data_IF_340098550922
#
_entry.id   IF_340098550922
#
_cell.length_a   1.000
_cell.length_b   1.000
_cell.length_c   1.000
_cell.angle_alpha   90.00
_cell.angle_beta   90.00
_cell.angle_gamma   90.00
#
_symmetry.space_group_name_H-M   'P 1'
#
loop_
_entity.id
_entity.type
_entity.pdbx_description
1 polymer ?
#
# COMPACT_ATOMS: atom_id res chain seq x y z
N UNK A 1 -18.73 -73.65 -1.73
CA UNK A 1 -17.81 -72.59 -2.61
C UNK A 1 -18.63 -71.52 -2.17
N UNK A 2 -18.87 -70.70 -1.60
CA UNK A 2 -19.77 -69.61 -1.18
C UNK A 2 -19.23 -68.09 -0.97
N UNK A 3 -18.79 -67.42 -1.67
CA UNK A 3 -18.11 -65.79 -2.16
C UNK A 3 -18.65 -64.90 -1.10
N UNK A 4 -17.79 -64.52 0.03
CA UNK A 4 -18.36 -63.55 0.76
C UNK A 4 -17.38 -62.39 0.18
N UNK A 5 -19.07 -61.18 0.09
CA UNK A 5 -18.44 -60.02 -0.39
C UNK A 5 -17.72 -58.90 1.23
N UNK A 6 -16.74 -57.96 0.43
CA UNK A 6 -16.47 -57.41 1.67
C UNK A 6 -17.57 -56.09 2.11
N UNK A 7 -17.50 -55.91 2.85
CA UNK A 7 -18.37 -54.64 3.39
C UNK A 7 -17.70 -53.27 3.34
N UNK A 8 -18.41 -52.12 2.73
CA UNK A 8 -17.66 -50.80 2.25
C UNK A 8 -18.01 -50.07 3.81
N UNK A 9 -17.32 -49.70 4.74
CA UNK A 9 -17.56 -49.14 5.52
C UNK A 9 -16.82 -47.58 5.35
N UNK A 10 -18.48 -46.91 4.94
CA UNK A 10 -17.44 -45.21 4.49
C UNK A 10 -17.54 -44.59 6.22
N UNK A 11 -16.60 -43.69 7.07
CA UNK A 11 -16.55 -43.14 7.79
C UNK A 11 -17.58 -41.67 7.52
N UNK A 12 -18.56 -41.49 8.81
CA UNK A 12 -19.50 -40.57 9.16
C UNK A 12 -18.83 -39.78 9.15
N UNK A 13 -19.37 -38.51 8.70
CA UNK A 13 -18.43 -36.66 8.67
C UNK A 13 -19.19 -35.93 9.98
N UNK A 14 -20.28 -36.62 10.98
CA UNK A 14 -20.90 -35.76 11.67
C UNK A 14 -20.34 -34.91 13.79
N UNK A 15 -19.01 -35.22 12.78
CA UNK A 15 -18.11 -35.18 14.16
C UNK A 15 -17.68 -33.77 14.50
N UNK A 16 -17.83 -32.71 14.98
CA UNK A 16 -17.52 -31.29 15.35
C UNK A 16 -16.24 -31.42 15.78
N UNK A 17 -15.35 -30.53 14.99
CA UNK A 17 -13.90 -29.96 15.32
C UNK A 17 -14.26 -29.12 16.27
N UNK A 18 -13.89 -29.75 17.34
CA UNK A 18 -13.51 -28.34 18.57
C UNK A 18 -12.51 -29.62 19.66
N UNK A 19 -11.23 -29.53 19.66
CA UNK A 19 -10.67 -29.42 20.52
C UNK A 19 -8.57 -29.57 20.10
N UNK A 20 -8.52 -28.28 19.99
CA UNK A 20 -6.89 -28.28 19.65
C UNK A 20 -6.01 -28.74 21.36
N UNK A 21 -5.46 -29.70 21.51
CA UNK A 21 -3.98 -29.82 22.34
C UNK A 21 -3.41 -28.66 22.45
N UNK A 22 -3.64 -27.57 23.44
CA UNK A 22 -2.18 -26.72 23.71
C UNK A 22 -0.90 -27.16 23.92
N UNK A 23 -0.22 -27.65 23.01
CA UNK A 23 1.51 -28.29 23.68
C UNK A 23 2.01 -27.10 23.48
N UNK A 24 2.56 -26.34 24.82
CA UNK A 24 3.63 -25.56 25.53
C UNK A 24 5.12 -25.76 23.69
N UNK A 25 4.74 -24.47 22.76
CA UNK A 25 5.98 -24.31 22.62
C UNK A 25 6.90 -22.86 22.85
N UNK A 26 8.01 -23.49 23.74
CA UNK A 26 8.50 -22.12 24.18
C UNK A 26 9.98 -22.01 23.32
N UNK A 27 9.34 -20.60 22.92
CA UNK A 27 9.93 -19.79 21.84
C UNK A 27 11.06 -19.23 22.32
N UNK A 28 12.35 -19.03 22.05
CA UNK A 28 13.72 -18.69 22.37
C UNK A 28 13.31 -17.27 22.61
N UNK A 29 13.73 -16.49 23.63
CA UNK A 29 13.64 -15.14 23.38
C UNK A 29 15.07 -14.96 22.77
N UNK A 30 15.06 -14.19 21.55
CA UNK A 30 16.09 -13.20 21.22
C UNK A 30 16.26 -12.24 21.55
N UNK A 31 17.66 -12.15 22.11
CA UNK A 31 17.63 -10.64 22.98
C UNK A 31 18.12 -9.58 21.88
N UNK A 32 17.03 -8.50 21.66
CA UNK A 32 17.27 -7.69 21.33
C UNK A 32 17.84 -6.68 21.86
N UNK A 33 19.21 -6.28 21.17
CA UNK A 33 20.24 -5.54 21.50
C UNK A 33 20.04 -4.29 20.98
N UNK A 34 18.79 -3.69 21.59
CA UNK A 34 18.43 -2.27 21.53
C UNK A 34 19.72 -1.26 21.16
N UNK A 35 20.33 -1.05 20.07
CA UNK A 35 21.21 -0.14 20.20
C UNK A 35 20.55 1.14 20.44
N UNK A 36 21.23 1.47 21.85
CA UNK A 36 20.48 3.34 21.78
C UNK A 36 21.44 3.81 20.70
N UNK A 37 20.98 3.76 19.54
CA UNK A 37 20.99 5.06 18.92
C UNK A 37 21.02 6.17 19.73
N UNK A 38 22.37 6.87 20.10
CA UNK A 38 21.74 7.69 21.51
C UNK A 38 21.39 9.22 20.19
N UNK A 39 20.16 9.56 20.54
CA UNK A 39 19.75 10.71 20.02
C UNK A 39 20.40 11.93 20.45
N UNK A 40 21.73 11.75 20.92
CA UNK A 40 22.55 13.24 21.30
C UNK A 40 22.73 14.10 19.65
N UNK A 41 22.67 13.24 18.69
CA UNK A 41 22.42 14.11 17.40
C UNK A 41 21.50 14.94 17.10
N UNK A 42 20.63 14.76 17.98
CA UNK A 42 19.69 15.55 17.88
C UNK A 42 19.16 17.06 18.79
N UNK A 43 19.74 16.75 19.93
CA UNK A 43 19.75 18.07 20.98
C UNK A 43 19.91 18.72 20.29
N UNK A 44 21.05 19.24 18.87
CA UNK A 44 21.22 20.61 18.67
C UNK A 44 20.25 22.21 18.27
N UNK A 45 19.25 21.04 17.98
CA UNK A 45 17.89 22.48 17.52
C UNK A 45 16.79 22.17 18.49
N UNK A 46 16.82 21.49 19.82
CA UNK A 46 15.64 20.85 20.31
C UNK A 46 15.28 21.92 21.26
N UNK A 47 16.08 22.91 21.53
CA UNK A 47 16.01 24.22 22.43
C UNK A 47 15.79 25.44 22.01
N UNK A 48 15.44 25.53 20.44
CA UNK A 48 14.94 26.05 19.40
C UNK A 48 13.60 26.39 19.42
N UNK A 49 13.07 27.84 19.56
CA UNK A 49 11.63 27.81 18.86
C UNK A 49 11.44 28.06 17.47
N UNK A 50 10.36 27.92 17.31
CA UNK A 50 9.88 27.30 15.95
C UNK A 50 10.21 28.48 14.86
N UNK A 51 10.23 30.22 15.19
CA UNK A 51 11.05 30.96 14.46
C UNK A 51 12.01 31.21 14.22
N UNK A 52 12.83 30.73 15.71
CA UNK A 52 14.14 30.06 14.92
C UNK A 52 14.91 29.20 14.47
N UNK A 53 14.56 28.19 14.05
CA UNK A 53 14.05 26.76 13.68
C UNK A 53 13.80 27.86 12.00
N UNK A 54 12.96 28.38 11.94
CA UNK A 54 12.34 28.82 10.58
C UNK A 54 13.56 30.07 10.23
N UNK A 55 14.02 30.59 10.89
CA UNK A 55 15.43 31.38 10.38
C UNK A 55 16.52 30.53 10.74
N UNK A 56 16.84 29.43 11.02
CA UNK A 56 17.78 28.69 11.14
C UNK A 56 17.64 28.11 9.67
N UNK A 57 16.47 27.57 9.05
CA UNK A 57 15.94 26.94 7.98
C UNK A 57 16.94 28.16 6.77
N UNK A 58 16.31 28.77 6.69
CA UNK A 58 16.94 29.74 5.45
C UNK A 58 18.38 30.40 5.35
N UNK A 59 18.41 30.40 6.64
CA UNK A 59 20.40 30.34 6.70
C UNK A 59 21.50 29.33 6.00
N UNK A 60 20.84 28.02 6.65
CA UNK A 60 21.06 26.70 6.11
C UNK A 60 21.00 26.77 4.68
N UNK A 61 19.87 26.78 4.23
CA UNK A 61 20.09 27.18 2.93
C UNK A 61 20.09 27.40 2.00
N UNK A 62 20.80 29.26 2.70
CA UNK A 62 22.18 30.28 1.67
C UNK A 62 23.24 29.26 1.91
N UNK A 63 23.64 29.22 3.07
CA UNK A 63 25.37 28.54 3.12
C UNK A 63 25.45 27.36 2.75
N UNK A 64 24.37 26.15 2.21
CA UNK A 64 24.54 25.58 1.57
C UNK A 64 24.37 25.50 -0.13
N UNK A 65 23.53 26.55 -0.47
CA UNK A 65 23.77 27.27 -1.76
C UNK A 65 25.51 27.64 -1.73
N UNK A 66 25.52 28.91 -1.11
CA UNK A 66 26.64 29.30 -1.61
C UNK A 66 27.74 28.30 -1.44
N UNK A 67 27.93 27.20 -0.35
CA UNK A 67 29.19 26.46 -0.40
C UNK A 67 28.93 25.40 -1.66
N UNK A 68 27.91 24.78 -2.13
CA UNK A 68 27.60 24.20 -3.22
C UNK A 68 28.01 24.60 -4.44
N UNK A 69 27.62 25.80 -4.49
CA UNK A 69 28.58 26.92 -5.80
C UNK A 69 29.84 26.96 -5.84
N UNK A 70 30.54 26.74 -4.39
CA UNK A 70 32.11 27.19 -4.33
C UNK A 70 32.70 25.71 -4.76
N UNK A 71 32.01 24.96 -4.07
CA UNK A 71 32.50 23.27 -4.14
C UNK A 71 32.53 22.98 -5.95
N UNK A 72 31.54 23.36 -6.68
CA UNK A 72 31.36 23.31 -7.98
C UNK A 72 31.88 23.82 -8.96
N UNK A 73 33.13 25.51 -8.56
CA UNK A 73 33.89 25.75 -8.95
C UNK A 73 35.29 24.94 -9.25
N UNK A 74 35.81 24.18 -8.35
CA UNK A 74 36.63 23.26 -8.12
C UNK A 74 36.85 22.41 -9.19
N UNK A 75 38.13 22.49 -9.83
CA UNK A 75 37.99 21.20 -11.01
C UNK A 75 38.88 19.98 -11.19
N UNK A 76 39.83 20.51 -9.97
CA UNK A 76 40.69 19.38 -9.39
C UNK A 76 40.20 19.06 -7.87
N UNK A 77 40.81 17.76 -7.65
CA UNK A 77 40.81 17.32 -6.87
C UNK A 77 41.62 17.17 -5.63
N UNK A 78 42.03 18.49 -5.39
CA UNK A 78 42.64 18.62 -4.11
C UNK A 78 42.13 18.35 -2.91
N UNK A 79 43.53 19.20 -1.98
CA UNK A 79 42.91 18.99 -0.43
C UNK A 79 42.00 20.05 -0.31
N UNK A 80 41.62 21.37 -1.08
CA UNK A 80 40.98 22.62 -0.98
C UNK A 80 39.50 21.58 -1.28
N UNK A 81 39.53 21.10 -2.14
CA UNK A 81 38.23 20.56 -3.20
C UNK A 81 37.83 19.40 -1.72
N UNK A 82 38.00 18.52 -1.11
CA UNK A 82 38.00 17.39 -0.04
C UNK A 82 37.54 18.66 0.45
N UNK A 83 38.37 19.78 1.62
CA UNK A 83 37.77 20.63 2.46
C UNK A 83 36.09 21.10 2.20
N UNK A 84 35.94 21.46 0.57
CA UNK A 84 34.88 22.30 0.45
C UNK A 84 33.51 21.03 0.03
N UNK A 85 33.96 19.61 0.12
CA UNK A 85 32.82 18.53 -0.15
C UNK A 85 32.61 18.06 1.55
N UNK A 86 33.34 18.61 2.51
CA UNK A 86 33.22 17.90 4.02
C UNK A 86 32.36 18.68 4.30
N UNK A 87 32.80 19.95 4.42
CA UNK A 87 31.75 21.79 4.22
C UNK A 87 30.68 21.43 3.87
N UNK A 88 30.31 20.73 2.92
CA UNK A 88 29.08 20.74 2.22
C UNK A 88 28.20 19.48 2.83
N UNK A 89 28.87 18.27 2.98
CA UNK A 89 28.11 17.21 3.52
C UNK A 89 27.85 17.79 4.97
N UNK A 90 28.36 18.61 6.12
CA UNK A 90 28.34 18.78 7.41
C UNK A 90 27.00 19.85 7.24
N UNK A 91 26.96 20.89 6.61
CA UNK A 91 25.54 21.32 6.06
C UNK A 91 24.31 20.79 5.61
N UNK A 92 24.50 19.45 4.56
CA UNK A 92 23.69 18.94 4.55
C UNK A 92 23.07 17.88 6.09
N UNK A 93 23.95 17.25 6.45
CA UNK A 93 23.77 16.76 7.82
C UNK A 93 22.87 17.65 9.08
N UNK A 94 23.37 18.70 8.99
CA UNK A 94 22.56 20.03 9.88
C UNK A 94 21.29 20.39 9.43
N UNK A 95 21.13 20.18 8.14
CA UNK A 95 19.59 20.28 7.77
C UNK A 95 18.75 19.79 7.89
N UNK A 96 19.19 18.19 7.88
CA UNK A 96 18.40 16.98 8.19
C UNK A 96 18.01 17.04 9.44
N UNK A 97 18.97 17.21 9.99
CA UNK A 97 18.70 17.58 11.69
C UNK A 97 17.71 18.24 11.86
N UNK A 98 17.77 19.52 11.15
CA UNK A 98 16.62 20.62 11.52
C UNK A 98 15.18 20.32 11.06
N UNK A 99 15.10 19.43 9.81
CA UNK A 99 13.96 18.93 8.92
C UNK A 99 13.48 18.12 10.01
N UNK A 100 13.95 17.33 10.35
CA UNK A 100 13.70 16.35 11.44
C UNK A 100 13.11 16.78 12.53
N UNK A 101 13.43 17.91 13.51
CA UNK A 101 13.03 18.59 14.14
C UNK A 101 12.19 19.18 13.99
N UNK A 102 11.61 19.87 13.02
CA UNK A 102 10.31 20.19 12.11
C UNK A 102 9.34 19.78 12.11
N UNK A 103 9.79 18.02 11.67
CA UNK A 103 8.39 17.14 11.64
C UNK A 103 8.19 16.73 12.50
N UNK A 104 9.03 16.72 13.83
CA UNK A 104 8.48 16.04 14.99
C UNK A 104 8.04 16.72 16.06
N UNK A 105 8.22 18.14 15.42
CA UNK A 105 6.92 19.66 16.02
C UNK A 105 5.78 19.47 15.42
N UNK A 106 5.95 19.61 14.23
CA UNK A 106 4.63 19.67 13.40
C UNK A 106 3.83 18.23 13.74
N UNK A 107 4.17 16.87 14.12
CA UNK A 107 3.15 16.03 14.57
C UNK A 107 3.00 16.25 15.80
N UNK A 108 3.74 16.81 16.93
CA UNK A 108 3.16 17.14 18.23
C UNK A 108 2.33 18.12 18.00
N UNK A 109 2.46 19.39 17.38
CA UNK A 109 1.18 20.48 17.34
C UNK A 109 -0.02 19.82 16.81
N UNK A 110 -0.41 19.27 16.17
CA UNK A 110 -1.18 18.64 15.29
C UNK A 110 -2.29 17.52 15.53
N UNK A 111 -2.60 18.43 16.74
CA UNK A 111 -4.28 17.42 16.74
C UNK A 111 -5.04 16.73 15.59
N UNK A 112 -4.27 17.03 14.50
CA UNK A 112 -4.61 17.11 13.30
C UNK A 112 -3.92 15.71 12.46
N UNK A 113 -3.21 15.07 13.33
CA UNK A 113 -2.81 14.05 12.88
C UNK A 113 -3.29 12.92 13.61
N UNK A 114 -4.74 12.82 13.45
CA UNK A 114 -5.30 11.74 13.78
C UNK A 114 -5.24 11.12 12.73
N UNK A 115 -5.03 10.03 12.21
CA UNK A 115 -5.30 8.78 11.48
C UNK A 115 -6.48 8.11 11.20
N UNK A 116 -7.87 8.65 11.75
CA UNK A 116 -9.15 8.94 11.59
C UNK A 116 -9.87 10.12 10.69
N UNK A 117 -8.97 11.01 10.56
CA UNK A 117 -9.40 11.93 9.70
C UNK A 117 -9.53 10.96 8.16
N UNK A 118 -8.65 10.41 7.90
CA UNK A 118 -8.47 9.47 6.59
C UNK A 118 -10.23 8.99 6.31
N UNK A 119 -11.05 8.39 7.29
CA UNK A 119 -12.33 8.05 7.50
C UNK A 119 -12.84 9.31 6.56
N UNK A 120 -12.67 10.88 6.94
CA UNK A 120 -13.79 11.38 6.08
C UNK A 120 -13.55 11.76 4.36
N UNK A 121 -12.97 11.19 3.83
CA UNK A 121 -12.42 11.29 2.95
C UNK A 121 -12.85 9.67 2.13
N UNK A 122 -12.61 8.92 2.96
CA UNK A 122 -13.46 7.39 2.70
C UNK A 122 -14.99 7.44 2.17
N UNK A 123 -15.26 7.95 2.54
CA UNK A 123 -16.97 8.56 1.69
C UNK A 123 -17.06 9.08 0.82
N UNK A 124 -16.16 10.29 0.02
CA UNK A 124 -15.81 10.92 -0.95
C UNK A 124 -15.17 9.96 -1.95
N UNK A 125 -13.95 9.28 -1.70
CA UNK A 125 -14.05 8.41 -2.68
C UNK A 125 -14.54 6.79 -3.11
N UNK A 126 -15.05 6.72 -1.75
CA UNK A 126 -15.88 4.94 -2.10
C UNK A 126 -17.11 5.34 -1.97
N UNK A 127 -18.26 6.68 -1.86
CA UNK A 127 -19.46 6.64 -1.73
C UNK A 127 -20.12 7.09 0.11
N UNK A 128 -20.84 7.62 -0.16
CA UNK A 128 -21.71 7.25 1.02
C UNK A 128 -21.94 5.82 1.86
N UNK A 129 -21.44 6.16 2.84
CA UNK A 129 -21.48 5.05 3.95
C UNK A 129 -20.58 4.16 4.00
N UNK A 130 -19.71 3.89 3.00
CA UNK A 130 -17.82 3.47 2.99
C UNK A 130 -17.25 3.57 4.00
N UNK A 131 -16.80 4.45 4.56
CA UNK A 131 -16.59 4.84 6.40
C UNK A 131 -16.59 3.45 7.50
N UNK A 132 -18.26 3.30 6.98
CA UNK A 132 -18.81 2.69 8.10
C UNK A 132 -18.82 1.11 7.68
N UNK A 133 -18.84 0.52 6.11
CA UNK A 133 -18.42 -0.38 5.73
C UNK A 133 -17.15 -0.82 5.85
N UNK A 134 -16.00 0.33 5.44
CA UNK A 134 -14.91 -0.14 5.54
C UNK A 134 -13.92 -0.76 5.97
N UNK A 135 -14.22 -0.27 7.41
CA UNK A 135 -13.90 -0.07 9.44
C UNK A 135 -14.63 -1.23 9.65
N UNK A 136 -16.03 -1.74 9.54
CA UNK A 136 -16.98 -2.83 10.12
C UNK A 136 -16.18 -3.93 9.97
N UNK A 137 -16.48 -5.03 11.16
CA UNK A 137 -15.53 -5.97 11.56
C UNK A 137 -16.24 -6.89 10.18
N UNK A 138 -17.00 -6.93 9.57
CA UNK A 138 -17.70 -7.55 8.55
C UNK A 138 -16.82 -7.20 7.16
N UNK A 139 -16.19 -6.49 6.74
CA UNK A 139 -15.75 -6.14 5.63
C UNK A 139 -14.37 -6.70 5.90
N UNK A 140 -13.53 -7.93 6.48
CA UNK A 140 -12.51 -8.13 6.43
C UNK A 140 -12.94 -9.68 6.02
N UNK A 141 -11.74 -10.14 4.65
CA UNK A 141 -11.64 -11.16 3.92
C UNK A 141 -10.68 -12.20 4.84
N UNK A 142 -10.71 -12.84 5.83
CA UNK A 142 -10.24 -13.64 6.79
C UNK A 142 -9.22 -14.97 6.24
N UNK A 143 -7.70 -14.62 5.42
CA UNK A 143 -7.22 -15.52 4.07
C UNK A 143 -5.97 -16.42 5.35
N UNK A 144 -6.21 -17.18 5.06
CA UNK A 144 -4.62 -18.04 5.45
C UNK A 144 -3.55 -17.21 4.78
N UNK A 145 -2.66 -17.12 5.49
CA UNK A 145 -1.34 -16.47 5.41
C UNK A 145 -0.78 -16.44 4.06
N UNK A 146 -0.68 -18.20 3.42
CA UNK A 146 0.15 -18.54 2.43
C UNK A 146 -1.08 -17.72 1.13
N UNK A 147 -2.26 -17.79 1.11
CA UNK A 147 -3.07 -17.44 0.31
C UNK A 147 -3.20 -15.85 0.24
N UNK A 148 -3.42 -15.06 1.19
CA UNK A 148 -2.63 -13.59 1.17
C UNK A 148 -1.49 -13.34 0.57
N UNK A 149 -0.34 -14.21 0.63
CA UNK A 149 1.24 -13.98 0.07
C UNK A 149 0.54 -13.87 -1.53
N UNK A 150 -0.05 -15.08 -1.78
CA UNK A 150 -0.44 -15.26 -3.66
C UNK A 150 -1.14 -14.06 -4.03
N UNK A 151 -2.14 -13.83 -3.31
CA UNK A 151 -3.18 -12.83 -3.97
C UNK A 151 -2.39 -11.32 -4.00
N UNK A 152 -1.29 -11.51 -3.00
CA UNK A 152 -0.27 -9.79 -2.81
C UNK A 152 0.64 -10.17 -4.30
N UNK A 153 0.82 -11.09 -4.03
CA UNK A 153 2.27 -11.49 -5.48
C UNK A 153 1.56 -11.68 -6.67
N UNK A 154 0.23 -11.87 -6.89
CA UNK A 154 -0.35 -11.84 -8.05
C UNK A 154 -0.88 -13.05 -8.81
N UNK A 155 -0.33 -14.09 -8.19
CA UNK A 155 -0.72 -15.19 -8.39
C UNK A 155 -1.72 -15.97 -8.52
N UNK A 156 -2.57 -15.31 -7.51
CA UNK A 156 -4.27 -16.05 -7.78
C UNK A 156 -4.89 -14.80 -7.61
N UNK A 157 -6.13 -14.89 -7.82
CA UNK A 157 -7.26 -13.32 -7.90
C UNK A 157 -8.75 -14.31 -7.54
N UNK A 158 -9.14 -13.33 -6.90
CA UNK A 158 -10.56 -13.03 -6.83
C UNK A 158 -11.26 -12.76 -7.55
N UNK A 159 -12.40 -13.13 -8.21
CA UNK A 159 -13.12 -12.66 -9.23
C UNK A 159 -14.29 -13.14 -8.92
N UNK A 160 -15.50 -12.17 -9.56
CA UNK A 160 -16.88 -12.52 -9.66
C UNK A 160 -17.31 -14.12 -10.53
N UNK A 161 -18.14 -14.95 -9.67
CA UNK A 161 -18.27 -16.14 -9.84
C UNK A 161 -19.45 -16.04 -11.16
N UNK A 162 -18.70 -15.40 -12.53
CA UNK A 162 -19.23 -15.66 -13.31
C UNK A 162 -18.49 -16.13 -14.78
N UNK A 163 -19.17 -16.58 -15.47
CA UNK A 163 -18.11 -16.80 -17.01
C UNK A 163 -17.94 -15.70 -17.40
N UNK A 164 -17.02 -15.51 -17.63
CA UNK A 164 -16.40 -14.57 -18.39
C UNK A 164 -14.87 -14.68 -19.81
N UNK A 165 -14.95 -16.27 -19.71
CA UNK A 165 -14.13 -16.78 -20.90
C UNK A 165 -15.18 -16.92 -21.92
N UNK A 166 -14.68 -16.48 -23.10
CA UNK A 166 -15.58 -16.84 -24.80
C UNK A 166 -16.00 -18.16 -24.77
N UNK A 167 -17.02 -18.23 -25.40
CA UNK A 167 -17.67 -19.04 -25.38
C UNK A 167 -16.98 -20.06 -26.94
N UNK A 168 -16.65 -19.54 -27.81
CA UNK A 168 -15.18 -19.77 -28.84
C UNK A 168 -13.87 -18.43 -28.81
N UNK A 169 -13.00 -19.54 -28.50
CA UNK A 169 -11.84 -18.81 -28.25
C UNK A 169 -11.22 -18.85 -29.60
N UNK A 170 -11.80 -18.61 -30.74
CA UNK A 170 -11.62 -18.85 -32.15
C UNK A 170 -11.73 -16.91 -32.54
N UNK A 171 -13.12 -16.78 -31.41
CA UNK A 171 -13.47 -15.54 -31.65
C UNK A 171 -14.10 -15.33 -31.04
N UNK A 172 -12.78 -14.72 -29.81
CA UNK A 172 -13.12 -13.64 -28.35
C UNK A 172 -14.33 -12.62 -28.38
N UNK A 173 -14.72 -12.21 -29.57
CA UNK A 173 -15.52 -10.67 -29.89
C UNK A 173 -16.91 -11.01 -30.22
N UNK A 174 -17.75 -12.28 -30.59
CA UNK A 174 -18.68 -13.10 -30.75
C UNK A 174 -19.80 -12.93 -30.09
N UNK A 175 -19.26 -13.18 -28.68
CA UNK A 175 -19.45 -13.04 -27.43
C UNK A 175 -20.01 -12.14 -26.65
N UNK A 176 -19.04 -10.85 -27.02
CA UNK A 176 -18.47 -10.08 -26.20
C UNK A 176 -19.94 -9.06 -25.21
N UNK A 177 -20.95 -8.64 -26.12
CA UNK A 177 -22.35 -8.22 -25.75
C UNK A 177 -22.73 -9.20 -24.73
N UNK A 178 -23.17 -11.00 -24.30
CA UNK A 178 -23.49 -11.13 -23.96
C UNK A 178 -22.78 -11.81 -22.50
N UNK A 179 -21.72 -11.61 -22.45
CA UNK A 179 -20.73 -11.46 -21.28
C UNK A 179 -20.56 -9.88 -20.42
N UNK A 180 -20.77 -8.74 -21.54
CA UNK A 180 -21.33 -7.74 -20.76
C UNK A 180 -22.57 -7.82 -19.90
N UNK A 181 -24.04 -8.52 -20.69
CA UNK A 181 -24.90 -8.45 -20.01
C UNK A 181 -25.26 -9.88 -18.94
N UNK A 182 -24.35 -10.63 -19.24
CA UNK A 182 -23.71 -11.50 -17.53
C UNK A 182 -23.21 -10.81 -16.39
N UNK A 183 -22.59 -9.59 -16.93
CA UNK A 183 -21.60 -8.79 -15.75
C UNK A 183 -22.73 -8.36 -15.44
N UNK A 184 -22.86 -7.38 -16.44
CA UNK A 184 -24.42 -6.50 -15.49
C UNK A 184 -25.87 -6.97 -14.81
N UNK A 185 -26.09 -8.41 -15.37
CA UNK A 185 -27.37 -9.38 -14.19
C UNK A 185 -26.43 -9.45 -13.24
N UNK A 186 -24.72 -9.97 -13.12
CA UNK A 186 -24.24 -10.26 -11.62
C UNK A 186 -23.90 -9.08 -10.61
N UNK A 187 -24.03 -7.65 -11.41
CA UNK A 187 -23.45 -6.65 -10.62
C UNK A 187 -25.28 -6.25 -10.08
N UNK A 188 -26.37 -6.37 -10.50
CA UNK A 188 -27.64 -6.25 -9.90
C UNK A 188 -28.59 -7.31 -8.81
N UNK A 189 -27.44 -8.41 -8.68
CA UNK A 189 -27.54 -9.63 -7.74
C UNK A 189 -27.40 -8.55 -6.43
N UNK A 190 -28.02 -8.99 -5.38
CA UNK A 190 -28.47 -8.65 -4.04
C UNK A 190 -27.58 -9.65 -3.20
N UNK A 191 -26.56 -10.78 -3.53
CA UNK A 191 -26.00 -11.57 -3.13
C UNK A 191 -24.79 -11.66 -4.22
N UNK A 192 -23.54 -11.45 -4.29
CA UNK A 192 -22.61 -11.52 -5.23
C UNK A 192 -21.89 -12.76 -5.05
N UNK A 193 -21.31 -13.34 -5.95
CA UNK A 193 -20.72 -14.69 -5.65
C UNK A 193 -19.53 -14.63 -6.35
N UNK A 194 -18.10 -15.22 -5.57
CA UNK A 194 -17.08 -15.03 -6.06
C UNK A 194 -16.19 -16.27 -6.02
N UNK A 195 -15.26 -16.37 -7.13
CA UNK A 195 -14.60 -17.69 -7.12
C UNK A 195 -13.24 -16.94 -7.43
N UNK A 196 -12.42 -17.79 -7.00
CA UNK A 196 -11.01 -18.03 -6.77
C UNK A 196 -10.25 -18.42 -8.65
N UNK A 197 -9.17 -17.66 -9.24
CA UNK A 197 -8.75 -18.32 -10.40
C UNK A 197 -7.14 -17.92 -10.15
N UNK A 198 -6.08 -19.02 -10.44
CA UNK A 198 -5.26 -19.00 -10.78
C UNK A 198 -4.43 -18.35 -12.00
N UNK A 199 -3.77 -17.50 -11.92
CA UNK A 199 -3.50 -16.53 -12.97
C UNK A 199 -2.17 -17.33 -13.63
N UNK A 200 -1.21 -17.64 -12.38
CA UNK A 200 0.51 -18.41 -12.76
C UNK A 200 0.03 -20.15 -12.39
N UNK A 201 -0.82 -21.16 -12.86
CA UNK A 201 -0.69 -21.99 -12.80
C UNK A 201 0.52 -22.98 -12.40
N UNK A 202 1.84 -22.39 -13.69
CA UNK A 202 2.93 -23.37 -13.54
C UNK A 202 4.26 -22.76 -12.42
N UNK A 203 3.21 -21.85 -11.43
CA UNK A 203 4.75 -21.24 -10.53
C UNK A 203 5.15 -22.52 -9.64
N UNK A 204 6.18 -22.26 -8.89
CA UNK A 204 6.26 -22.88 -8.28
C UNK A 204 6.12 -23.10 -6.86
N UNK A 205 5.63 -22.01 -6.04
CA UNK A 205 4.56 -21.83 -5.08
C UNK A 205 3.08 -22.42 -5.09
N UNK A 206 2.90 -21.70 -6.24
CA UNK A 206 1.56 -22.23 -6.40
C UNK A 206 1.19 -23.74 -6.64
N UNK A 207 2.33 -24.13 -7.02
CA UNK A 207 2.03 -26.18 -7.54
C UNK A 207 3.23 -26.74 -6.01
N UNK A 208 3.35 -25.98 -4.75
CA UNK A 208 3.79 -26.32 -3.61
C UNK A 208 2.86 -27.35 -3.11
N UNK A 209 2.76 -28.26 -2.12
CA UNK A 209 1.81 -29.03 -1.35
C UNK A 209 2.09 -28.11 0.40
N UNK A 210 1.22 -27.01 0.22
CA UNK A 210 1.63 -26.40 2.09
C UNK A 210 0.12 -26.64 2.37
N UNK A 211 -0.96 -27.11 1.95
CA UNK A 211 -1.96 -26.96 2.74
C UNK A 211 -2.28 -28.73 3.08
N UNK A 212 -3.13 -28.83 4.46
CA UNK A 212 -3.02 -30.54 4.81
C UNK A 212 -4.53 -30.45 3.87
N UNK A 213 -4.32 -31.74 3.58
CA UNK A 213 -5.94 -32.21 2.48
C UNK A 213 -6.48 -32.74 3.44
N UNK A 214 -6.88 -33.37 4.03
CA UNK A 214 -7.50 -33.80 5.41
C UNK A 214 -8.20 -33.10 5.95
N UNK A 215 -7.31 -31.60 6.32
CA UNK A 215 -8.38 -30.20 6.89
C UNK A 215 -8.78 -29.47 6.01
N UNK A 216 -8.51 -28.92 4.93
CA UNK A 216 -8.67 -28.18 4.39
C UNK A 216 -9.81 -28.23 2.70
N UNK A 217 -9.27 -29.67 2.55
CA UNK A 217 -9.63 -30.23 1.38
C UNK A 217 -9.15 -29.69 0.22
N UNK A 218 -7.55 -29.17 0.06
CA UNK A 218 -7.15 -28.36 -1.23
C UNK A 218 -5.48 -28.79 -0.28
N UNK A 219 -4.70 -29.21 -1.43
CA UNK A 219 -3.19 -29.40 -1.22
C UNK A 219 -2.45 -28.39 -1.79
N UNK A 220 -2.88 -27.46 -2.29
CA UNK A 220 -1.99 -26.88 -3.26
C UNK A 220 -3.07 -24.94 -3.54
N UNK A 221 -2.14 -24.47 -3.93
CA UNK A 221 -3.21 -23.16 -4.43
C UNK A 221 -3.46 -23.78 -5.76
N UNK A 222 -2.67 -24.66 -6.52
CA UNK A 222 -3.45 -24.70 -7.96
C UNK A 222 -4.88 -25.38 -7.82
N UNK A 223 -5.29 -25.93 -6.81
CA UNK A 223 -6.57 -26.72 -6.79
C UNK A 223 -7.66 -25.61 -6.07
N UNK A 224 -6.98 -24.19 -5.84
CA UNK A 224 -7.87 -23.47 -5.49
C UNK A 224 -8.72 -22.75 -6.93
N UNK A 225 -8.35 -23.20 -7.90
CA UNK A 225 -8.52 -22.60 -9.81
C UNK A 225 -9.94 -22.93 -9.90
N UNK A 226 -11.02 -22.03 -9.91
CA UNK A 226 -12.33 -22.10 -10.34
C UNK A 226 -13.18 -22.22 -9.27
N UNK A 227 -12.45 -22.14 -7.77
CA UNK A 227 -13.18 -22.61 -6.74
C UNK A 227 -13.94 -21.74 -6.11
N UNK A 228 -15.39 -21.67 -6.28
CA UNK A 228 -16.38 -20.76 -5.08
C UNK A 228 -15.89 -20.20 -4.10
N UNK A 229 -16.11 -19.04 -3.62
CA UNK A 229 -15.49 -18.21 -2.23
C UNK A 229 -16.58 -18.77 -0.77
N UNK A 230 -16.60 -19.27 -0.22
CA UNK A 230 -17.93 -19.98 0.58
C UNK A 230 -18.33 -18.61 1.80
N UNK A 231 -19.14 -18.18 1.73
CA UNK A 231 -19.01 -16.85 3.43
C UNK A 231 -19.67 -17.52 3.99
N UNK A 232 -19.33 -16.96 5.54
CA UNK A 232 -20.47 -17.88 6.57
C UNK A 232 -21.45 -17.20 7.04
N UNK A 233 -21.97 -15.59 6.13
CA UNK A 233 -22.65 -14.59 5.76
C UNK A 233 -23.49 -14.67 4.97
N UNK A 234 -24.43 -13.60 4.59
CA UNK A 234 -24.95 -13.05 3.60
C UNK A 234 -24.19 -11.98 3.10
N UNK A 235 -23.35 -11.64 3.81
CA UNK A 235 -23.24 -10.26 3.38
C UNK A 235 -21.63 -10.29 2.84
N UNK A 236 -21.86 -9.30 1.58
CA UNK A 236 -21.04 -9.42 0.44
C UNK A 236 -20.10 -8.20 0.21
N UNK A 237 -18.25 -7.76 0.52
CA UNK A 237 -18.29 -6.86 0.83
C UNK A 237 -18.75 -6.14 -1.13
N UNK A 238 -19.17 -4.83 -1.15
CA UNK A 238 -19.64 -3.85 -2.24
C UNK A 238 -18.22 -3.80 -2.98
N UNK A 239 -17.99 -4.52 -4.07
CA UNK A 239 -17.44 -3.43 -5.34
C UNK A 239 -18.04 -2.38 -5.78
N UNK A 240 -17.16 -1.19 -5.47
CA UNK A 240 -17.55 -0.08 -5.50
C UNK A 240 -17.94 0.14 -7.04
N UNK A 241 -19.19 0.36 -7.23
CA UNK A 241 -19.64 0.98 -8.38
C UNK A 241 -20.51 2.14 -8.29
N UNK A 242 -20.11 3.30 -7.64
CA UNK A 242 -21.31 4.37 -8.28
C UNK A 242 -21.13 4.92 -9.47
N UNK A 243 -22.25 5.12 -9.68
CA UNK A 243 -22.59 5.24 -11.46
C UNK A 243 -22.15 6.98 -11.66
N UNK A 244 -21.69 7.57 -10.98
CA UNK A 244 -21.23 9.16 -10.88
C UNK A 244 -20.25 9.47 -12.40
N UNK A 245 -20.78 10.40 -13.19
CA UNK A 245 -19.46 10.40 -14.35
C UNK A 245 -18.34 11.39 -14.13
N UNK A 246 -17.83 10.99 -13.27
CA UNK A 246 -16.92 11.89 -12.82
C UNK A 246 -15.15 10.61 -13.07
N UNK A 247 -14.79 11.06 -14.26
CA UNK A 247 -13.55 10.53 -15.08
C UNK A 247 -12.56 10.08 -14.12
N UNK A 248 -11.97 11.29 -12.85
CA UNK A 248 -11.36 10.81 -11.94
C UNK A 248 -11.52 9.16 -11.14
N UNK A 249 -13.47 9.04 -10.97
CA UNK A 249 -13.73 7.31 -10.76
C UNK A 249 -13.31 6.41 -11.50
N UNK A 250 -13.81 7.02 -12.84
CA UNK A 250 -13.29 5.75 -13.72
C UNK A 250 -11.79 5.38 -13.91
N UNK A 251 -11.15 6.08 -14.00
CA UNK A 251 -9.49 5.43 -13.77
C UNK A 251 -9.25 4.84 -12.60
N UNK A 252 -9.79 5.49 -11.19
CA UNK A 252 -9.34 5.35 -10.05
C UNK A 252 -10.65 3.29 -9.80
N UNK A 253 -11.54 3.45 -10.87
CA UNK A 253 -12.39 1.89 -11.13
C UNK A 253 -11.13 0.87 -11.34
N UNK A 254 -10.78 1.12 -12.96
CA UNK A 254 -10.27 0.45 -13.39
C UNK A 254 -9.42 -0.08 -12.46
N UNK A 255 -8.60 0.34 -11.85
CA UNK A 255 -7.53 0.04 -10.72
C UNK A 255 -8.14 -1.06 -9.23
N UNK A 256 -9.47 -0.49 -8.54
CA UNK A 256 -9.79 -0.86 -7.48
C UNK A 256 -10.81 -2.41 -7.94
N UNK A 257 -11.03 -3.05 -9.43
CA UNK A 257 -11.28 -4.22 -9.65
C UNK A 257 -10.58 -5.34 -8.87
N UNK A 258 -9.65 -4.67 -8.36
CA UNK A 258 -8.36 -5.59 -7.57
C UNK A 258 -8.74 -5.99 -6.22
N UNK A 259 -8.92 -6.96 -5.20
CA UNK A 259 -8.85 -7.53 -4.11
C UNK A 259 -7.34 -7.29 -3.84
N UNK A 260 -6.88 -6.99 -2.90
CA UNK A 260 -5.57 -6.62 -2.56
C UNK A 260 -5.73 -6.21 -0.92
N UNK A 261 -4.99 -7.74 -0.02
CA UNK A 261 -4.95 -7.52 1.38
C UNK A 261 -4.12 -6.01 2.01
N UNK A 262 -4.57 -5.47 2.87
CA UNK A 262 -4.20 -4.52 4.12
C UNK A 262 -2.56 -3.95 4.46
N UNK A 263 -1.89 -5.32 3.64
CA UNK A 263 -0.15 -4.83 4.04
C UNK A 263 0.30 -4.66 2.70
N UNK A 264 0.46 -3.38 2.05
CA UNK A 264 1.59 -2.59 1.40
C UNK A 264 1.14 -2.53 -0.46
N UNK A 265 -0.14 -2.00 -0.45
CA UNK A 265 -0.27 -2.05 -2.01
C UNK A 265 -1.21 -0.70 -2.19
N UNK A 266 -0.89 0.60 -1.73
CA UNK A 266 -0.61 1.59 -2.91
C UNK A 266 0.63 2.05 -3.89
N UNK A 267 0.81 0.85 -4.50
CA UNK A 267 2.21 0.89 -5.95
C UNK A 267 2.42 2.85 -5.94
N UNK A 268 3.23 3.03 -5.32
CA UNK A 268 4.09 4.36 -5.36
C UNK A 268 3.88 4.70 -7.01
N UNK A 269 3.74 4.19 -7.74
CA UNK A 269 3.09 4.41 -9.42
C UNK A 269 1.69 4.50 -9.21
N UNK A 270 0.19 3.89 -8.14
CA UNK A 270 -0.86 4.43 -7.63
C UNK A 270 -0.96 5.55 -7.17
N UNK A 271 0.12 6.40 -6.00
CA UNK A 271 0.01 6.98 -5.93
C UNK A 271 0.47 7.95 -6.22
N UNK A 272 1.15 8.11 -7.39
CA UNK A 272 1.72 8.84 -8.14
C UNK A 272 0.53 9.09 -9.15
N UNK A 273 -0.61 8.46 -9.89
CA UNK A 273 -1.82 8.35 -10.48
C UNK A 273 -2.80 9.37 -9.76
N UNK A 274 -2.89 9.13 -8.38
CA UNK A 274 -3.29 9.92 -7.56
C UNK A 274 -2.90 11.35 -7.59
N UNK A 275 -2.00 11.51 -7.45
CA UNK A 275 -1.35 12.89 -6.84
C UNK A 275 -1.44 13.52 -8.37
N UNK A 276 -0.85 13.37 -9.29
CA UNK A 276 -0.71 13.85 -10.96
C UNK A 276 -2.45 14.08 -11.23
N UNK A 277 -3.61 13.44 -11.44
CA UNK A 277 -4.99 13.35 -11.40
C UNK A 277 -5.48 14.65 -10.02
N UNK A 278 -4.64 15.06 -8.65
CA UNK A 278 -5.20 16.56 -7.95
C UNK A 278 -4.44 17.34 -8.49
N UNK A 279 -3.51 17.62 -9.79
CA UNK A 279 -3.08 18.55 -10.17
C UNK A 279 -1.91 19.09 -9.60
N UNK A 280 -1.22 18.08 -8.68
CA UNK A 280 0.01 17.79 -8.44
C UNK A 280 1.35 17.93 -9.79
N UNK A 281 2.50 18.40 -9.25
CA UNK A 281 3.52 17.96 -10.39
C UNK A 281 4.12 17.32 -10.30
N UNK A 282 4.00 15.95 -10.44
CA UNK A 282 4.51 15.06 -10.20
C UNK A 282 6.38 14.80 -10.41
N UNK A 283 6.97 15.63 -11.12
CA UNK A 283 8.54 15.34 -10.89
C UNK A 283 9.14 16.02 -9.89
N UNK A 284 8.66 17.41 -9.38
CA UNK A 284 8.58 17.96 -8.32
C UNK A 284 9.00 16.90 -6.82
N UNK A 285 8.18 16.13 -7.15
CA UNK A 285 7.89 14.94 -5.58
C UNK A 285 8.92 14.25 -6.32
N UNK A 286 9.43 13.57 -7.06
CA UNK A 286 10.18 12.98 -7.53
C UNK A 286 11.85 13.06 -7.52
N UNK A 287 12.13 14.69 -7.71
CA UNK A 287 13.64 14.54 -7.87
C UNK A 287 13.66 14.91 -6.30
N UNK A 288 13.15 14.93 -4.96
CA UNK A 288 13.57 15.26 -3.81
C UNK A 288 13.81 13.39 -2.75
N UNK A 289 13.91 12.80 -4.38
CA UNK A 289 13.47 11.55 -3.76
C UNK A 289 14.70 10.42 -4.05
N UNK A 290 15.86 10.75 -4.59
CA UNK A 290 16.98 10.47 -5.64
C UNK A 290 17.30 8.87 -4.68
N UNK A 291 17.62 8.05 -5.96
CA UNK A 291 18.29 6.98 -5.64
C UNK A 291 18.44 5.91 -5.05
N UNK A 292 17.87 4.37 -5.80
CA UNK A 292 18.03 3.43 -6.56
C UNK A 292 17.48 2.31 -6.41
N UNK A 293 17.21 1.73 -7.59
CA UNK A 293 16.41 0.40 -7.92
C UNK A 293 17.50 0.10 -8.18
N UNK A 294 18.11 -0.73 -7.35
CA UNK A 294 19.40 -1.87 -6.98
C UNK A 294 18.02 -3.33 -7.17
N UNK A 295 18.07 -4.18 -8.90
CA UNK A 295 17.87 -5.14 -8.66
C UNK A 295 18.39 -5.92 -7.69
N UNK A 296 17.78 -6.49 -6.35
CA UNK A 296 18.43 -7.49 -5.72
C UNK A 296 18.04 -8.66 -5.63
N UNK A 297 19.03 -9.92 -5.85
CA UNK A 297 19.03 -11.40 -5.85
C UNK A 297 18.20 -11.46 -3.98
N UNK A 298 17.53 -12.70 -4.14
CA UNK A 298 16.75 -13.23 -3.34
C UNK A 298 17.54 -14.08 -2.41
N UNK A 299 18.06 -12.88 -1.54
CA UNK A 299 19.06 -13.43 -0.36
C UNK A 299 18.62 -12.74 1.36
N UNK A 300 17.59 -12.95 2.02
CA UNK A 300 16.50 -12.84 3.19
C UNK A 300 17.56 -12.90 4.23
N UNK A 301 17.84 -11.18 4.14
CA UNK A 301 18.07 -10.62 5.99
C UNK A 301 18.18 -9.04 5.27
N UNK A 302 17.56 -8.44 6.25
CA UNK A 302 17.69 -6.99 6.11
C UNK A 302 16.39 -5.79 5.92
N UNK A 303 15.56 -5.33 6.60
CA UNK A 303 14.52 -4.83 6.38
C UNK A 303 15.31 -3.09 5.86
N UNK A 304 15.31 -3.00 4.63
CA UNK A 304 15.56 -1.76 3.99
C UNK A 304 13.76 -1.73 3.44
N UNK A 305 12.95 -1.25 4.73
CA UNK A 305 11.51 -0.15 4.56
C UNK A 305 11.84 0.84 3.39
N UNK A 306 10.81 1.53 2.88
CA UNK A 306 10.87 3.11 2.92
C UNK A 306 9.89 3.19 3.60
N UNK A 307 10.41 3.95 5.17
CA UNK A 307 9.72 4.39 5.92
C UNK A 307 8.16 4.50 5.42
N UNK A 308 7.13 4.33 6.30
CA UNK A 308 5.92 5.06 6.13
C UNK A 308 5.74 6.76 6.15
N UNK A 309 6.82 7.32 7.45
CA UNK A 309 7.60 8.15 7.60
C UNK A 309 7.53 9.34 6.16
N UNK A 310 8.00 8.73 4.98
CA UNK A 310 8.52 9.03 3.61
C UNK A 310 7.39 9.17 2.66
N UNK A 311 6.52 8.44 2.65
CA UNK A 311 5.05 8.63 2.42
C UNK A 311 4.20 9.08 2.95
N UNK A 312 4.04 9.62 4.33
CA UNK A 312 3.50 10.56 4.93
C UNK A 312 3.98 11.89 4.85
N UNK A 313 5.67 12.16 4.61
CA UNK A 313 6.01 13.02 4.40
C UNK A 313 5.95 14.00 3.18
N UNK A 314 6.05 12.75 2.08
CA UNK A 314 5.26 13.41 0.62
C UNK A 314 3.73 13.90 0.46
N UNK A 315 3.21 13.04 0.84
CA UNK A 315 1.29 13.55 1.19
C UNK A 315 0.86 14.94 1.90
N UNK A 316 1.90 15.03 2.80
CA UNK A 316 1.89 16.49 3.61
C UNK A 316 2.60 17.45 3.06
N UNK A 317 3.95 17.88 2.44
CA UNK A 317 4.39 18.04 1.43
C UNK A 317 3.79 18.76 0.17
N UNK A 318 2.80 17.79 -0.42
CA UNK A 318 1.68 18.12 -2.01
C UNK A 318 0.67 18.77 -0.96
N UNK A 319 -0.04 18.68 0.19
CA UNK A 319 -1.16 19.85 0.69
C UNK A 319 -0.89 20.87 1.40
N UNK A 320 0.15 21.18 1.74
CA UNK A 320 1.04 22.59 2.26
C UNK A 320 1.22 23.11 1.21
N UNK A 321 1.86 23.05 -0.51
CA UNK A 321 2.34 23.60 -1.32
C UNK A 321 0.93 23.74 -1.77
N UNK A 322 -0.19 22.86 -1.59
CA UNK A 322 -1.46 23.28 -2.61
C UNK A 322 -2.01 24.75 -1.60
N UNK A 323 -2.16 24.74 -0.25
CA UNK A 323 -2.48 25.89 0.46
C UNK A 323 -2.03 26.90 0.03
N UNK A 324 -0.38 26.90 -0.18
CA UNK A 324 -0.35 28.34 0.10
C UNK A 324 -0.07 28.90 -2.01
N UNK A 325 -0.83 28.17 -2.58
CA UNK A 325 -1.12 28.70 -4.06
C UNK A 325 -2.52 29.06 -4.55
N UNK A 326 -3.55 29.06 -3.30
CA UNK A 326 -4.45 29.73 -3.03
C UNK A 326 -4.19 31.35 -2.41
N UNK A 327 -3.45 30.98 -1.52
CA UNK A 327 -3.40 32.25 -0.68
C UNK A 327 -2.75 33.80 -1.72
N UNK A 328 -1.67 33.11 -2.69
CA UNK A 328 -1.40 34.34 -3.66
C UNK A 328 -1.83 34.81 -4.72
N UNK A 329 -3.21 33.98 -4.66
CA UNK A 329 -4.18 34.28 -5.84
C UNK A 329 -5.36 35.58 -5.39
N UNK A 330 -5.36 35.55 -4.22
CA UNK A 330 -6.34 36.35 -3.16
C UNK A 330 -5.44 37.78 -2.55
N UNK A 331 -4.56 37.81 -2.62
CA UNK A 331 -3.31 39.03 -2.46
C UNK A 331 -3.02 39.91 -3.48
N UNK A 332 -3.39 39.13 -5.07
CA UNK A 332 -2.94 39.72 -6.47
C UNK A 332 -4.37 40.48 -7.07
N UNK A 333 -5.70 39.97 -6.21
CA UNK A 333 -6.61 40.62 -6.68
C UNK A 333 -7.27 41.91 -5.42
N UNK A 334 -6.80 42.27 -4.34
CA UNK A 334 -6.74 43.53 -3.91
C UNK A 334 -5.81 44.41 -4.03
N UNK A 335 -5.06 44.04 -4.70
CA UNK A 335 -3.70 45.42 -5.22
C UNK A 335 -4.65 45.89 -6.45
N UNK A 336 -5.14 45.27 -7.16
CA UNK A 336 -5.78 46.24 -8.42
C UNK A 336 -7.13 47.02 -8.35
N UNK A 337 -7.45 46.99 -7.30
CA UNK A 337 -8.72 47.49 -6.85
C UNK A 337 -8.36 49.39 -6.28
N UNK A 338 -7.47 49.58 -6.49
CA UNK A 338 -6.54 50.71 -5.99
C UNK A 338 -5.81 51.55 -7.20
#
# INVERSE_FOLDING_TARGET
MTNATPNDERPSMDKPLTNYPSSDISVLKRSSNKRKASQSWDRKFSTFTDDELANKRTELGKQLSDATKEHKRYVSMDSQYWDRYIEVARLRQEQAQLESQLGLRKSSSSDDMSCWKQGAWMNEIFGAGAREELFAPENGLFLHVTIEKALEKGKIAIVPDIDMEPANPMMPNEDLRERQDRMKHWEQQEIKDYKVIVILKNHKDVTKSVFNPEHYGIENLASLDGRKLVFLTDFRPRAPWNNDVNYQHEEVRKCTRYWGTRSRYVKRNQLLGFVEEMGHDVESILDDGGESEHEYDDHEQGSDEPGLELVEALVQGAITSSMKCGEAKEEEEETNND
#
